data_IF_958291858587
#
_entry.id   IF_958291858587
#
_cell.length_a   1.000
_cell.length_b   1.000
_cell.length_c   1.000
_cell.angle_alpha   90.00
_cell.angle_beta   90.00
_cell.angle_gamma   90.00
#
_symmetry.space_group_name_H-M   'P 1'
#
loop_
_entity.id
_entity.type
_entity.pdbx_description
1 polymer ?
#
# COMPACT_ATOMS: atom_id res chain seq x y z
N UNK A 1 -35.56 21.38 -31.28
CA UNK A 1 -35.46 21.92 -30.25
C UNK A 1 -35.34 20.70 -29.17
N UNK A 2 -36.34 20.11 -28.96
CA UNK A 2 -37.00 18.70 -28.06
C UNK A 2 -35.91 18.09 -27.77
N UNK A 3 -35.44 17.06 -29.09
CA UNK A 3 -34.68 16.18 -29.02
C UNK A 3 -32.92 16.23 -29.01
N UNK A 4 -32.79 17.63 -28.95
CA UNK A 4 -31.43 18.24 -28.75
C UNK A 4 -31.38 18.22 -27.11
N UNK A 5 -32.22 18.89 -26.36
CA UNK A 5 -32.01 19.06 -25.01
C UNK A 5 -32.35 17.63 -24.26
N UNK A 6 -32.61 16.36 -24.92
CA UNK A 6 -33.00 14.76 -24.49
C UNK A 6 -31.38 14.98 -24.43
N UNK A 7 -30.95 14.91 -25.97
CA UNK A 7 -29.53 14.35 -26.13
C UNK A 7 -28.45 15.24 -24.75
N UNK A 8 -28.52 16.27 -24.80
CA UNK A 8 -27.52 16.83 -23.96
C UNK A 8 -27.96 16.54 -22.49
N UNK A 9 -29.03 16.50 -22.15
CA UNK A 9 -29.59 15.82 -20.67
C UNK A 9 -28.88 14.45 -20.13
N UNK A 10 -29.05 13.94 -21.42
CA UNK A 10 -28.25 12.13 -21.29
C UNK A 10 -26.68 12.65 -21.31
N UNK A 11 -25.98 13.33 -22.03
CA UNK A 11 -24.93 13.04 -21.81
C UNK A 11 -24.03 13.88 -20.81
N UNK A 12 -24.84 14.80 -20.10
CA UNK A 12 -24.71 15.59 -18.90
C UNK A 12 -24.57 14.20 -17.88
N UNK A 13 -25.77 13.55 -17.84
CA UNK A 13 -25.86 12.39 -17.04
C UNK A 13 -24.47 11.61 -16.87
N UNK A 14 -24.17 11.28 -18.15
CA UNK A 14 -23.45 9.85 -18.32
C UNK A 14 -22.06 10.86 -17.99
N UNK A 15 -21.61 12.14 -18.25
CA UNK A 15 -20.33 12.46 -17.58
C UNK A 15 -20.24 12.86 -16.09
N UNK A 16 -21.08 12.99 -15.71
CA UNK A 16 -21.64 13.32 -14.21
C UNK A 16 -21.32 11.90 -13.38
N UNK A 17 -22.03 10.97 -13.80
CA UNK A 17 -21.62 9.23 -14.13
C UNK A 17 -19.69 8.84 -14.19
N UNK A 18 -19.73 9.28 -14.78
CA UNK A 18 -18.06 9.29 -15.12
C UNK A 18 -16.99 10.01 -14.29
N UNK A 19 -17.53 11.30 -13.99
CA UNK A 19 -16.92 11.50 -12.66
C UNK A 19 -16.52 10.94 -11.68
N UNK A 20 -18.08 10.88 -11.47
CA UNK A 20 -17.77 10.44 -9.78
C UNK A 20 -17.48 8.71 -10.17
N UNK A 21 -17.46 8.22 -10.83
CA UNK A 21 -16.83 6.67 -10.66
C UNK A 21 -15.33 6.94 -10.87
N UNK A 22 -14.89 7.83 -11.29
CA UNK A 22 -13.54 8.60 -11.42
C UNK A 22 -13.08 8.89 -9.85
N UNK A 23 -13.86 9.80 -9.18
CA UNK A 23 -13.05 10.21 -7.86
C UNK A 23 -13.30 9.06 -6.86
N UNK A 24 -14.29 7.90 -6.97
CA UNK A 24 -14.28 7.17 -6.07
C UNK A 24 -12.60 6.23 -6.67
N UNK A 25 -12.72 5.68 -8.01
CA UNK A 25 -11.50 4.83 -8.18
C UNK A 25 -10.02 5.87 -7.76
N UNK A 26 -10.27 7.05 -7.86
CA UNK A 26 -9.09 7.93 -7.24
C UNK A 26 -8.84 7.92 -5.71
N UNK A 27 -10.10 8.35 -5.26
CA UNK A 27 -10.12 8.59 -3.63
C UNK A 27 -10.35 6.89 -2.87
N UNK A 28 -10.99 6.33 -3.13
CA UNK A 28 -11.91 5.42 -1.92
C UNK A 28 -11.10 4.43 -2.84
N UNK A 29 -11.19 3.37 -3.66
CA UNK A 29 -10.54 2.16 -4.13
C UNK A 29 -9.60 2.09 -4.84
N UNK A 30 -8.73 1.43 -4.89
CA UNK A 30 -8.00 0.69 -6.36
C UNK A 30 -7.64 -0.68 -6.10
N UNK A 31 -7.94 -1.24 -7.71
CA UNK A 31 -7.59 -2.31 -7.66
C UNK A 31 -5.77 -2.95 -8.28
N UNK A 32 -4.78 -3.46 -7.47
CA UNK A 32 -3.72 -3.66 -7.90
C UNK A 32 -3.42 -5.40 -8.30
N UNK A 33 -2.05 -5.21 -8.84
CA UNK A 33 -1.84 -6.55 -9.03
C UNK A 33 -0.46 -6.69 -7.91
N UNK A 34 -0.39 -8.04 -7.48
CA UNK A 34 0.70 -8.54 -6.31
C UNK A 34 2.26 -8.57 -7.34
N UNK A 35 3.02 -7.91 -7.14
CA UNK A 35 4.39 -8.12 -8.13
C UNK A 35 5.57 -8.76 -6.89
N UNK A 36 5.68 -9.70 -7.34
CA UNK A 36 6.80 -10.34 -6.68
C UNK A 36 6.39 -11.49 -5.49
N UNK A 37 7.45 -11.89 -4.73
CA UNK A 37 7.22 -12.93 -4.23
C UNK A 37 7.32 -12.72 -2.19
N UNK A 38 7.04 -11.29 -2.22
CA UNK A 38 7.48 -10.66 -0.59
C UNK A 38 6.24 -10.64 0.47
N UNK A 39 5.61 -10.73 -0.19
CA UNK A 39 4.03 -11.33 0.82
C UNK A 39 3.29 -12.74 0.81
N UNK A 40 4.34 -13.98 0.59
CA UNK A 40 4.01 -15.10 0.39
C UNK A 40 4.38 -15.52 1.78
N UNK A 41 3.57 -16.41 2.37
CA UNK A 41 2.24 -17.42 1.68
C UNK A 41 1.09 -16.74 1.43
N UNK A 42 0.90 -15.18 2.09
CA UNK A 42 -0.01 -14.37 2.54
C UNK A 42 -0.79 -13.97 0.88
N UNK A 43 -0.30 -13.36 0.06
CA UNK A 43 -0.28 -12.80 -1.05
C UNK A 43 0.70 -13.89 -1.84
N UNK A 44 0.47 -14.07 -3.18
CA UNK A 44 1.13 -14.93 -4.84
C UNK A 44 1.46 -13.88 -5.25
N UNK A 45 2.54 -13.96 -6.06
CA UNK A 45 2.72 -13.17 -7.68
C UNK A 45 1.69 -13.45 -8.83
N UNK A 46 1.23 -11.80 -8.87
CA UNK A 46 0.03 -12.23 -9.80
C UNK A 46 -1.25 -12.01 -8.87
N UNK A 47 -1.57 -11.65 -8.33
CA UNK A 47 -2.57 -12.09 -6.85
C UNK A 47 -3.23 -10.59 -7.21
N UNK A 48 -4.73 -10.46 -7.57
CA UNK A 48 -5.35 -9.33 -7.79
C UNK A 48 -6.06 -8.96 -6.07
N UNK A 49 -5.91 -7.49 -5.94
CA UNK A 49 -6.00 -7.39 -4.64
C UNK A 49 -6.89 -5.66 -4.55
N UNK A 50 -7.70 -5.83 -3.81
CA UNK A 50 -8.73 -4.44 -3.20
C UNK A 50 -7.75 -3.48 -2.69
N UNK A 51 -7.79 -2.60 -2.50
CA UNK A 51 -6.76 -1.62 -2.10
C UNK A 51 -7.89 -0.22 -1.71
N UNK A 52 -8.20 -0.01 -0.10
CA UNK A 52 -8.83 1.21 0.49
C UNK A 52 -7.89 2.13 -0.08
N UNK A 53 -7.76 2.72 -0.26
CA UNK A 53 -7.33 4.72 -0.18
C UNK A 53 -7.80 5.43 0.96
N UNK A 54 -9.30 5.41 1.80
CA UNK A 54 -9.56 6.05 2.36
C UNK A 54 -8.80 6.32 3.95
N UNK A 55 -7.61 5.32 4.17
CA UNK A 55 -6.88 5.32 5.28
C UNK A 55 -6.23 7.22 5.42
N UNK A 56 -5.92 7.34 4.09
CA UNK A 56 -5.45 8.69 3.79
C UNK A 56 -6.70 9.92 3.89
N UNK A 57 -7.46 9.83 3.82
CA UNK A 57 -8.98 10.40 3.99
C UNK A 57 -9.23 11.15 5.82
N UNK A 58 -9.49 9.63 6.35
CA UNK A 58 -9.84 9.66 8.05
C UNK A 58 -8.80 9.67 8.77
N UNK A 59 -7.70 9.33 8.35
CA UNK A 59 -6.32 8.76 9.11
C UNK A 59 -7.00 7.54 10.22
N UNK A 60 -7.21 7.00 9.77
CA UNK A 60 -8.08 5.84 10.25
C UNK A 60 -6.52 5.13 10.75
N UNK A 61 -6.37 4.74 12.09
CA UNK A 61 -5.09 3.99 12.89
C UNK A 61 -5.10 2.91 12.04
N UNK A 62 -3.97 2.64 11.22
CA UNK A 62 -3.28 1.33 10.71
C UNK A 62 -3.04 0.47 11.91
N UNK A 63 -3.57 -0.60 11.82
CA UNK A 63 -3.50 -1.93 13.01
C UNK A 63 -2.50 -2.67 12.85
N UNK A 64 -1.80 -3.44 14.02
CA UNK A 64 -0.44 -4.30 13.70
C UNK A 64 -1.21 -5.47 13.33
N UNK A 65 -0.46 -5.95 12.05
CA UNK A 65 -1.26 -6.82 11.06
C UNK A 65 -1.65 -6.81 9.75
N UNK A 66 -2.02 -5.07 9.74
CA UNK A 66 -2.52 -4.29 8.98
C UNK A 66 -1.16 -4.90 7.53
N UNK A 67 -1.97 -5.12 6.02
CA UNK A 67 -1.47 -4.83 4.83
C UNK A 67 -1.72 -3.71 4.32
N UNK A 68 -0.34 -3.37 3.99
CA UNK A 68 -0.68 -1.48 3.09
C UNK A 68 0.35 -2.28 1.67
N UNK A 69 -0.03 -1.19 1.20
CA UNK A 69 0.71 -0.70 -0.12
C UNK A 69 1.67 0.90 0.18
N UNK A 70 2.96 0.64 0.01
CA UNK A 70 4.33 1.96 0.42
C UNK A 70 4.61 2.43 -1.02
N UNK A 71 4.48 3.65 -0.99
CA UNK A 71 5.72 4.41 -1.66
C UNK A 71 7.17 4.14 -0.98
N UNK A 72 7.84 3.27 -1.51
CA UNK A 72 9.50 3.27 -1.34
C UNK A 72 9.94 4.11 -0.96
N UNK A 73 10.17 5.13 -1.95
CA UNK A 73 10.88 6.59 -2.06
C UNK A 73 10.82 7.23 -1.12
N UNK A 74 10.70 6.69 0.47
CA UNK A 74 10.73 7.78 1.46
C UNK A 74 11.34 8.58 1.79
N UNK A 75 12.93 9.45 1.09
CA UNK A 75 13.26 10.08 1.01
C UNK A 75 13.09 11.60 0.26
N UNK A 76 12.04 11.22 -0.66
CA UNK A 76 11.12 12.49 -1.48
C UNK A 76 10.08 12.71 -0.91
N UNK A 77 9.77 13.98 -0.55
CA UNK A 77 8.54 14.27 -0.29
C UNK A 77 7.19 13.99 -1.51
N UNK A 78 5.75 13.37 -0.67
CA UNK A 78 4.69 13.31 -1.39
C UNK A 78 3.82 14.07 -1.03
N UNK A 79 3.08 14.77 -1.91
CA UNK A 79 2.07 15.19 -2.12
C UNK A 79 0.64 14.51 -2.30
N UNK A 80 -0.31 15.21 -2.00
CA UNK A 80 -1.76 15.14 -2.65
C UNK A 80 -1.93 14.73 -3.83
N UNK A 81 -1.05 16.08 -4.57
CA UNK A 81 -0.90 15.85 -6.26
C UNK A 81 -0.56 14.31 -6.83
N UNK A 82 0.87 13.97 -5.99
CA UNK A 82 1.78 12.92 -6.59
C UNK A 82 0.29 11.40 -6.35
N UNK A 83 -0.64 11.55 -5.39
CA UNK A 83 -1.65 10.23 -5.46
C UNK A 83 -3.12 10.97 -6.47
N UNK A 84 -3.40 11.89 -6.93
CA UNK A 84 -3.97 12.09 -8.41
C UNK A 84 -3.02 11.81 -9.51
N UNK A 85 -2.27 12.05 -10.01
CA UNK A 85 -1.20 11.81 -11.02
C UNK A 85 -1.39 9.95 -10.67
N UNK A 86 -0.79 9.65 -10.07
CA UNK A 86 -0.61 8.30 -10.01
C UNK A 86 -1.64 7.71 -10.23
N UNK A 87 -2.92 7.70 -9.68
CA UNK A 87 -4.53 7.67 -9.87
C UNK A 87 -4.95 7.96 -11.27
N UNK A 88 -4.78 8.90 -11.79
CA UNK A 88 -4.94 8.59 -13.33
C UNK A 88 -4.12 7.97 -13.94
N UNK A 89 -2.78 7.94 -14.02
CA UNK A 89 -1.59 7.09 -14.93
C UNK A 89 -1.95 5.64 -15.00
N UNK A 90 -2.02 5.31 -13.73
CA UNK A 90 -2.41 3.69 -13.16
C UNK A 90 -4.02 3.11 -13.43
N UNK A 91 -4.82 4.17 -13.99
CA UNK A 91 -6.09 3.88 -14.60
C UNK A 91 -6.33 2.71 -15.44
N UNK A 92 -6.71 1.93 -15.74
CA UNK A 92 -7.00 0.89 -16.82
C UNK A 92 -7.21 1.73 -18.27
N UNK A 93 -8.04 2.39 -18.20
CA UNK A 93 -7.86 3.62 -19.34
C UNK A 93 -6.73 4.55 -19.91
N UNK A 94 -6.39 4.62 -19.02
CA UNK A 94 -4.70 5.13 -19.48
C UNK A 94 -3.63 4.39 -19.95
N UNK A 95 -3.56 2.78 -19.32
CA UNK A 95 -2.92 2.00 -19.29
C UNK A 95 -3.17 1.24 -21.04
N UNK A 96 -3.99 1.47 -21.08
CA UNK A 96 -4.93 1.00 -22.66
C UNK A 96 -4.22 2.28 -23.69
N UNK A 97 -4.41 2.93 -23.34
CA UNK A 97 -4.13 4.21 -24.57
C UNK A 97 -2.95 4.64 -24.41
N UNK A 98 -2.01 4.66 -23.52
CA UNK A 98 -0.53 5.16 -23.06
C UNK A 98 0.37 4.02 -22.91
N UNK A 99 0.10 2.92 -22.55
CA UNK A 99 0.98 2.05 -22.18
C UNK A 99 2.32 2.27 -21.06
N UNK A 100 1.75 2.98 -20.24
CA UNK A 100 3.00 3.25 -18.66
C UNK A 100 3.69 2.58 -18.07
N UNK A 101 4.76 2.27 -18.49
CA UNK A 101 5.76 1.43 -17.72
C UNK A 101 5.63 1.02 -15.98
N UNK A 102 5.30 0.17 -15.52
CA UNK A 102 5.50 -0.05 -14.32
C UNK A 102 6.34 0.44 -13.25
N UNK A 103 6.32 1.24 -12.38
CA UNK A 103 7.36 1.59 -11.37
C UNK A 103 7.29 0.79 -10.40
N UNK A 104 8.76 0.12 -10.24
CA UNK A 104 8.84 -0.29 -9.17
C UNK A 104 8.71 -0.51 -7.79
N UNK A 105 8.46 1.22 -7.86
CA UNK A 105 8.08 2.16 -6.04
C UNK A 105 7.42 1.60 -5.54
N UNK A 106 6.41 1.04 -6.01
CA UNK A 106 5.26 0.22 -4.85
C UNK A 106 5.72 -0.84 -4.35
N UNK A 107 5.59 -1.47 -2.51
CA UNK A 107 5.53 -2.33 -2.21
C UNK A 107 4.52 -2.44 -1.68
N UNK A 108 3.58 -3.60 -1.29
CA UNK A 108 2.72 -4.37 -0.72
C UNK A 108 3.48 -5.04 0.65
N UNK A 109 3.17 -4.69 1.96
CA UNK A 109 4.35 -5.12 3.19
C UNK A 109 3.08 -5.12 4.17
N UNK A 110 3.62 -5.40 5.38
CA UNK A 110 3.12 -5.88 6.65
C UNK A 110 3.37 -5.01 7.79
N UNK A 111 2.05 -4.34 8.00
CA UNK A 111 2.49 -3.36 9.54
C UNK A 111 2.91 -4.09 10.68
N UNK A 112 4.43 -3.79 11.46
CA UNK A 112 4.53 -4.82 12.11
C UNK A 112 4.77 -3.76 13.46
N UNK A 113 5.16 -2.58 13.04
CA UNK A 113 5.63 -1.37 14.48
C UNK A 113 4.80 -0.13 13.80
N UNK A 114 4.15 0.40 15.00
CA UNK A 114 4.20 2.09 15.04
C UNK A 114 4.56 2.75 16.04
N UNK A 115 4.64 4.05 15.39
CA UNK A 115 4.94 5.09 16.34
C UNK A 115 5.12 4.84 17.92
N UNK A 116 6.02 4.97 17.90
CA UNK A 116 6.93 4.85 19.18
C UNK A 116 7.69 3.37 19.87
N UNK A 117 6.80 2.50 18.93
CA UNK A 117 7.51 1.17 18.89
C UNK A 117 9.27 0.82 19.12
N UNK A 118 9.21 0.23 19.88
CA UNK A 118 11.02 -0.77 19.42
C UNK A 118 10.71 -2.21 19.31
N UNK A 119 11.39 -2.33 17.66
CA UNK A 119 11.68 -3.21 16.79
C UNK A 119 13.39 -3.62 17.14
N UNK A 120 12.69 -4.86 17.88
CA UNK A 120 14.07 -5.55 17.53
C UNK A 120 14.36 -7.18 16.64
N UNK A 121 15.38 -7.55 16.33
CA UNK A 121 15.54 -8.84 16.07
C UNK A 121 16.44 -9.32 16.79
N UNK A 122 16.25 -10.71 17.13
CA UNK A 122 17.02 -11.63 17.80
C UNK A 122 16.80 -12.89 17.89
N UNK A 123 17.74 -14.41 17.89
CA UNK A 123 17.69 -15.19 17.56
C UNK A 123 16.44 -15.67 16.61
N UNK A 124 16.36 -15.31 15.19
CA UNK A 124 15.76 -15.63 14.55
C UNK A 124 14.03 -14.78 14.49
N UNK A 125 13.40 -14.27 15.86
CA UNK A 125 12.43 -13.44 16.16
C UNK A 125 12.35 -12.23 15.95
N UNK A 126 11.66 -11.35 15.98
CA UNK A 126 10.92 -10.24 15.91
C UNK A 126 10.35 -10.17 17.26
N UNK A 127 11.12 -8.98 17.86
CA UNK A 127 10.89 -8.26 19.37
C UNK A 127 10.15 -7.29 19.40
N UNK A 128 8.45 -7.07 20.04
CA UNK A 128 8.27 -5.52 19.98
C UNK A 128 8.24 -4.97 21.18
N UNK A 129 8.65 -4.02 21.45
CA UNK A 129 8.61 -3.36 23.00
C UNK A 129 8.88 -4.74 24.05
N UNK A 130 10.32 -5.24 23.68
CA UNK A 130 10.33 -6.67 24.34
C UNK A 130 9.42 -7.69 24.39
N UNK A 131 8.62 -8.25 23.56
CA UNK A 131 7.92 -9.13 23.86
C UNK A 131 8.06 -9.44 22.49
N UNK A 132 8.22 -11.26 22.34
CA UNK A 132 8.88 -11.68 21.08
C UNK A 132 7.05 -11.80 20.45
N UNK A 133 7.03 -11.28 18.92
CA UNK A 133 5.83 -11.31 18.19
C UNK A 133 5.36 -13.39 17.95
N UNK A 134 3.69 -13.11 17.87
CA UNK A 134 3.61 -14.39 16.70
C UNK A 134 3.31 -14.18 15.38
N UNK A 135 4.03 -14.70 14.71
CA UNK A 135 4.06 -14.61 13.51
C UNK A 135 3.22 -15.54 12.66
N UNK A 136 2.42 -16.15 12.47
CA UNK A 136 2.06 -16.96 12.36
C UNK A 136 1.67 -17.03 10.22
N UNK A 137 1.46 -16.38 9.87
CA UNK A 137 1.70 -15.49 8.57
C UNK A 137 3.12 -15.63 7.61
N UNK A 138 4.14 -15.85 8.00
CA UNK A 138 5.59 -15.57 7.53
C UNK A 138 5.58 -17.26 6.95
N UNK A 139 6.39 -17.15 5.82
CA UNK A 139 6.49 -18.65 4.95
C UNK A 139 7.64 -19.08 5.63
N UNK A 140 8.44 -18.67 6.05
CA UNK A 140 9.38 -19.37 6.83
C UNK A 140 10.50 -18.74 7.98
N UNK A 141 11.18 -19.53 9.35
CA UNK A 141 11.88 -19.19 10.18
C UNK A 141 13.07 -17.76 9.35
N UNK A 142 13.06 -16.96 9.89
CA UNK A 142 13.44 -15.44 9.17
C UNK A 142 14.92 -15.82 9.87
N UNK A 143 16.09 -15.83 9.14
CA UNK A 143 17.74 -15.56 9.02
C UNK A 143 17.74 -14.44 9.56
N UNK A 144 17.96 -13.58 11.08
CA UNK A 144 18.49 -12.50 11.62
C UNK A 144 20.09 -12.48 11.29
N UNK A 145 21.16 -12.11 10.81
CA UNK A 145 22.46 -12.20 10.87
C UNK A 145 23.25 -11.30 12.28
N UNK A 146 21.89 -10.10 12.34
CA UNK A 146 22.48 -9.43 13.74
C UNK A 146 21.40 -8.91 14.54
N UNK A 147 21.77 -8.51 15.57
CA UNK A 147 20.86 -7.94 16.33
C UNK A 147 20.74 -6.14 16.15
N UNK A 148 20.02 -6.28 15.78
CA UNK A 148 18.98 -4.52 15.16
C UNK A 148 17.93 -4.35 16.16
N UNK A 149 18.56 -2.97 16.57
CA UNK A 149 17.45 -2.28 17.01
C UNK A 149 16.62 -1.20 16.55
N UNK A 150 15.37 -1.03 16.22
CA UNK A 150 14.87 0.21 15.45
C UNK A 150 13.88 0.98 16.10
N UNK A 151 13.67 2.14 16.25
CA UNK A 151 12.54 2.90 17.29
C UNK A 151 12.02 3.24 16.13
N UNK A 152 10.29 3.42 16.05
CA UNK A 152 9.58 3.77 15.27
C UNK A 152 9.30 5.48 15.33
N UNK A 153 9.45 6.36 14.59
CA UNK A 153 9.30 7.93 14.67
C UNK A 153 8.13 8.17 14.66
N UNK A 154 7.84 9.35 15.12
CA UNK A 154 5.73 9.59 15.14
C UNK A 154 5.72 10.04 13.89
N UNK A 155 4.52 9.72 13.52
CA UNK A 155 3.65 9.45 12.12
C UNK A 155 4.60 8.24 10.64
N UNK A 156 5.49 7.43 11.64
CA UNK A 156 5.97 6.43 10.69
C UNK A 156 5.34 5.59 10.96
N UNK A 157 5.55 3.78 10.33
CA UNK A 157 5.17 2.74 10.43
C UNK A 157 6.31 1.63 10.34
N UNK A 158 6.74 0.16 10.72
CA UNK A 158 7.69 -0.24 10.49
C UNK A 158 7.05 -1.35 9.86
N UNK A 159 7.24 -1.47 8.67
CA UNK A 159 6.77 -2.68 7.72
C UNK A 159 7.64 -4.07 7.27
N UNK A 160 6.90 -4.73 7.07
CA UNK A 160 8.06 -6.04 6.57
C UNK A 160 7.22 -7.22 5.67
N UNK A 161 7.47 -7.66 4.74
CA UNK A 161 7.16 -8.61 3.83
C UNK A 161 7.21 -9.90 4.40
N UNK A 162 6.13 -10.62 4.04
CA UNK A 162 5.68 -12.07 4.97
C UNK A 162 6.64 -13.03 4.62
N UNK A 163 7.48 -13.14 3.41
CA UNK A 163 8.72 -13.63 3.38
C UNK A 163 9.50 -13.30 3.08
N UNK A 164 9.76 -13.43 4.85
CA UNK A 164 11.29 -12.68 5.49
C UNK A 164 12.35 -12.86 4.93
N UNK A 165 13.22 -13.70 4.01
CA UNK A 165 13.98 -13.98 3.71
C UNK A 165 14.26 -13.52 2.50
N UNK A 166 12.67 -13.34 1.77
CA UNK A 166 13.06 -12.69 0.50
C UNK A 166 12.20 -11.50 0.05
N UNK A 167 12.46 -10.33 1.00
CA UNK A 167 11.45 -8.82 1.19
C UNK A 167 13.32 -8.11 1.41
N UNK A 168 12.68 -6.97 0.57
CA UNK A 168 13.68 -5.42 0.66
C UNK A 168 12.33 -4.86 1.44
N UNK A 169 12.37 -4.35 3.04
CA UNK A 169 11.28 -3.84 4.13
C UNK A 169 11.94 -2.65 4.79
N UNK A 170 11.21 -2.37 5.81
CA UNK A 170 11.95 -1.21 7.13
C UNK A 170 13.24 -1.87 7.60
N UNK A 171 13.47 -3.18 7.04
CA UNK A 171 14.70 -3.55 7.79
C UNK A 171 16.01 -2.63 7.23
N UNK A 172 15.68 -2.45 5.46
CA UNK A 172 17.21 -1.84 4.62
C UNK A 172 16.22 -0.23 4.21
N UNK A 173 15.16 0.09 3.98
CA UNK A 173 14.44 1.46 4.14
C UNK A 173 14.56 2.26 5.37
N UNK A 174 14.20 1.84 6.38
CA UNK A 174 13.91 2.38 7.79
C UNK A 174 12.38 2.59 7.93
N UNK A 175 11.56 2.89 8.60
CA UNK A 175 10.45 3.52 9.24
C UNK A 175 9.87 3.80 7.80
N UNK A 176 8.73 3.73 7.83
CA UNK A 176 7.91 4.28 6.49
C UNK A 176 7.12 5.53 6.75
N UNK A 177 6.85 6.83 6.35
CA UNK A 177 5.78 7.77 6.81
C UNK A 177 4.95 7.37 6.27
N UNK A 178 4.23 7.89 7.31
CA UNK A 178 2.49 7.84 7.03
C UNK A 178 2.03 8.47 6.03
N UNK A 179 2.51 9.17 5.19
CA UNK A 179 2.03 10.03 3.86
C UNK A 179 2.75 9.14 2.96
N UNK A 180 3.86 8.19 3.16
CA UNK A 180 3.98 7.61 2.16
C UNK A 180 3.16 5.82 2.02
N UNK A 181 1.88 5.77 2.88
CA UNK A 181 1.39 4.88 2.88
C UNK A 181 0.09 5.10 1.42
N UNK A 182 -0.07 4.16 0.63
CA UNK A 182 -1.01 4.37 -0.88
C UNK A 182 -2.05 3.98 0.01
N UNK A 183 -2.08 3.03 0.27
CA UNK A 183 -3.69 2.50 0.68
C UNK A 183 -3.47 0.86 1.43
N UNK A 184 -4.48 0.76 2.04
CA UNK A 184 -4.51 -0.83 3.41
C UNK A 184 -5.04 -2.08 2.03
N UNK A 185 -4.64 -2.94 1.95
CA UNK A 185 -5.15 -4.09 1.43
C UNK A 185 -6.56 -4.57 2.21
N UNK A 186 -7.32 -5.04 1.34
CA UNK A 186 -8.96 -5.47 2.11
C UNK A 186 -8.86 -6.86 1.99
N UNK A 187 -9.30 -7.19 0.07
CA UNK A 187 -9.17 -8.77 -0.11
C UNK A 187 -8.37 -8.84 -1.37
N UNK A 188 -8.26 -10.24 -1.48
CA UNK A 188 -7.99 -10.61 -3.09
C UNK A 188 -8.88 -11.63 -3.51
N UNK A 189 -9.74 -11.17 -5.35
CA UNK A 189 -9.96 -12.23 -5.93
C UNK A 189 -9.92 -12.62 -6.99
#
# INVERSE_FOLDING_TARGET
MKIIKEIISWMTYILTAFVIAMLINVFVFQQSFVEGHSMEPTLQDNDKVFVSKLINIYHHELEYGDIVIIDSQIELPRTIVDDVKESVENNLITNILFGTEKEEKFWIKRVIGKAGDIIEFRDDKVIRNGEILSEPYIKEQANYMSVKKFVVPENHVFVMGDNRNNSRDSRSIGSVPLNHIIGKYKFRY
#
